data_IF_536845989582
#
_entry.id   IF_536845989582
#
_cell.length_a   1.000
_cell.length_b   1.000
_cell.length_c   1.000
_cell.angle_alpha   90.00
_cell.angle_beta   90.00
_cell.angle_gamma   90.00
#
_symmetry.space_group_name_H-M   'P 1'
#
loop_
_entity.id
_entity.type
_entity.pdbx_description
1 polymer ?
#
# COMPACT_ATOMS: atom_id res chain seq x y z
N UNK A 1 3.43 -18.22 17.46
CA UNK A 1 3.22 -17.25 16.55
C UNK A 1 2.67 -16.27 18.13
N UNK A 2 3.87 -14.65 18.76
CA UNK A 2 3.74 -14.42 19.62
C UNK A 2 2.22 -13.11 19.54
N UNK A 3 1.57 -12.63 20.35
CA UNK A 3 1.10 -11.69 20.35
C UNK A 3 1.04 -10.39 20.74
N UNK A 4 1.02 -9.17 20.52
CA UNK A 4 1.29 -8.28 20.64
C UNK A 4 0.09 -7.41 21.07
N UNK A 5 -0.14 -6.26 21.86
CA UNK A 5 -0.97 -5.22 22.14
C UNK A 5 -0.51 -4.33 21.06
N UNK A 6 -1.82 -3.65 20.84
CA UNK A 6 -1.82 -3.02 19.63
C UNK A 6 -1.37 -1.47 20.19
N UNK A 7 -1.48 -1.25 21.11
CA UNK A 7 -1.41 -0.03 22.07
C UNK A 7 0.30 0.16 22.67
N UNK A 8 0.63 -0.80 22.88
CA UNK A 8 2.35 -1.18 22.65
C UNK A 8 3.00 -0.55 21.32
N UNK A 9 2.83 -1.40 20.14
CA UNK A 9 3.12 -1.40 19.38
C UNK A 9 2.69 -0.30 18.53
N UNK A 10 1.69 0.48 18.71
CA UNK A 10 1.65 1.97 18.45
C UNK A 10 2.72 2.93 19.42
N UNK A 11 2.61 2.73 20.68
CA UNK A 11 3.54 3.35 21.11
C UNK A 11 4.90 3.64 21.06
N UNK A 12 5.53 2.51 20.82
CA UNK A 12 6.81 1.74 20.10
C UNK A 12 7.14 2.13 18.96
N UNK A 13 6.16 2.32 17.94
CA UNK A 13 6.52 3.05 16.74
C UNK A 13 6.95 4.33 16.79
N UNK A 14 5.41 4.92 17.17
CA UNK A 14 5.66 6.53 17.64
C UNK A 14 6.93 7.40 18.24
N UNK A 15 7.25 6.37 19.43
CA UNK A 15 8.44 6.69 20.14
C UNK A 15 9.93 6.59 19.10
N UNK A 16 9.94 5.52 18.68
CA UNK A 16 11.15 4.97 17.69
C UNK A 16 11.56 6.26 16.43
N UNK A 17 9.93 6.93 16.18
CA UNK A 17 9.96 8.06 15.09
C UNK A 17 10.00 9.29 15.82
N UNK A 18 9.98 9.43 16.45
CA UNK A 18 10.03 11.06 17.43
C UNK A 18 11.75 10.48 18.15
N UNK A 19 12.01 9.55 17.91
CA UNK A 19 13.93 9.83 18.77
C UNK A 19 14.60 9.86 17.45
N UNK A 20 14.33 9.78 16.30
CA UNK A 20 15.08 10.69 14.87
C UNK A 20 14.79 11.28 14.72
N UNK A 21 13.98 12.73 15.45
CA UNK A 21 13.80 13.53 14.95
C UNK A 21 12.31 14.36 14.05
N UNK A 22 11.29 12.87 14.25
CA UNK A 22 10.08 13.32 13.39
C UNK A 22 9.11 14.02 14.48
N UNK A 23 8.17 14.55 13.70
CA UNK A 23 7.02 15.41 14.50
C UNK A 23 6.43 14.17 15.29
N UNK A 24 5.65 14.93 16.19
CA UNK A 24 4.65 13.86 16.81
C UNK A 24 3.36 13.20 15.72
N UNK A 25 2.76 14.74 15.46
CA UNK A 25 1.88 14.31 14.57
C UNK A 25 2.24 13.32 13.55
N UNK A 26 3.58 13.86 12.63
CA UNK A 26 4.10 12.78 11.63
C UNK A 26 4.13 11.45 12.11
N UNK A 27 4.61 11.50 13.33
CA UNK A 27 4.80 9.73 13.80
C UNK A 27 3.81 9.14 14.26
N UNK A 28 2.65 10.03 14.70
CA UNK A 28 1.34 8.93 14.92
C UNK A 28 1.10 8.86 13.98
N UNK A 29 0.39 9.84 12.62
CA UNK A 29 0.51 9.44 11.66
C UNK A 29 0.81 8.32 10.28
N UNK A 30 2.36 7.74 10.50
CA UNK A 30 2.91 6.69 9.93
C UNK A 30 2.54 5.76 10.97
N UNK A 31 2.55 5.70 12.61
CA UNK A 31 2.64 4.61 13.10
C UNK A 31 1.04 4.21 12.65
N UNK A 32 -0.31 5.26 12.55
CA UNK A 32 -1.20 4.65 12.43
C UNK A 32 -1.78 4.02 10.96
N UNK A 33 -0.96 4.05 10.00
CA UNK A 33 -0.80 3.56 8.84
C UNK A 33 -0.39 2.11 8.70
N UNK A 34 1.05 2.19 9.63
CA UNK A 34 1.35 0.71 9.76
C UNK A 34 0.45 -0.02 11.05
N UNK A 35 0.25 0.15 11.60
CA UNK A 35 -0.37 -0.51 12.89
C UNK A 35 -1.71 -0.92 12.17
N UNK A 36 -2.46 -0.20 11.81
CA UNK A 36 -3.96 -0.32 10.95
C UNK A 36 -3.70 -1.09 10.09
N UNK A 37 -2.51 -1.36 8.90
CA UNK A 37 -2.16 -1.85 7.96
C UNK A 37 -1.86 -3.75 8.72
N UNK A 38 -1.05 -3.63 9.70
CA UNK A 38 -0.94 -5.25 10.37
C UNK A 38 -2.13 -5.79 10.67
N UNK A 39 -3.34 -4.70 11.48
CA UNK A 39 -4.73 -5.53 11.82
C UNK A 39 -5.39 -5.85 10.71
N UNK A 40 -5.44 -5.44 9.43
CA UNK A 40 -5.59 -6.32 7.98
C UNK A 40 -5.22 -7.19 8.05
N UNK A 41 -4.45 -7.89 8.68
CA UNK A 41 -3.62 -8.76 8.36
C UNK A 41 -2.58 -9.03 7.29
N UNK A 42 -2.10 -7.54 6.37
CA UNK A 42 -1.19 -7.31 5.80
C UNK A 42 0.15 -6.77 6.19
N UNK A 43 1.22 -7.75 6.85
CA UNK A 43 2.11 -7.80 7.74
C UNK A 43 3.30 -7.57 6.81
N UNK A 44 3.38 -7.70 5.60
CA UNK A 44 4.51 -6.75 4.74
C UNK A 44 4.57 -5.70 4.32
N UNK A 45 3.36 -5.09 4.88
CA UNK A 45 3.28 -3.51 4.72
C UNK A 45 2.81 -2.28 5.40
N UNK A 46 3.38 -3.23 6.65
CA UNK A 46 2.82 -3.02 8.14
C UNK A 46 4.07 -2.42 9.31
N UNK A 47 4.06 -2.54 10.50
CA UNK A 47 5.11 -1.76 11.59
C UNK A 47 6.54 -2.94 10.73
N UNK A 48 6.76 -4.15 10.35
CA UNK A 48 7.57 -4.84 10.01
C UNK A 48 9.02 -3.85 8.99
N UNK A 49 8.32 -3.00 8.41
CA UNK A 49 8.80 -1.83 7.63
C UNK A 49 9.68 -0.71 8.11
N UNK A 50 9.10 -0.53 9.58
CA UNK A 50 9.49 0.64 10.56
C UNK A 50 11.01 1.18 10.12
N UNK A 51 11.65 -0.34 10.39
CA UNK A 51 13.19 -0.01 11.10
C UNK A 51 14.17 0.22 9.31
N UNK A 52 13.43 -0.53 8.44
CA UNK A 52 13.89 0.14 6.98
C UNK A 52 13.64 1.75 6.67
N UNK A 53 12.33 1.85 6.89
CA UNK A 53 11.95 3.69 6.67
C UNK A 53 13.58 4.66 7.62
N UNK A 54 13.58 4.12 8.96
CA UNK A 54 14.47 4.67 10.11
C UNK A 54 15.79 4.72 9.32
N UNK A 55 16.49 3.67 8.56
CA UNK A 55 17.61 3.44 8.38
C UNK A 55 17.42 4.38 7.18
N UNK A 56 16.63 4.45 6.35
CA UNK A 56 16.61 5.57 5.06
C UNK A 56 16.68 6.93 5.39
N UNK A 57 15.90 7.27 6.64
CA UNK A 57 16.05 8.54 7.22
C UNK A 57 17.70 8.91 7.49
N UNK A 58 17.95 7.88 8.15
CA UNK A 58 19.57 8.02 9.01
C UNK A 58 20.16 8.24 7.59
N UNK A 59 20.48 7.52 6.90
CA UNK A 59 20.91 7.49 5.35
C UNK A 59 21.07 8.56 4.57
N UNK A 60 20.01 9.50 4.82
CA UNK A 60 19.73 10.96 4.21
C UNK A 60 18.50 10.64 3.13
N UNK A 61 18.68 9.08 2.75
CA UNK A 61 17.26 9.35 1.72
C UNK A 61 15.97 9.56 1.75
N UNK A 62 15.59 9.92 2.93
CA UNK A 62 14.20 10.84 3.23
C UNK A 62 14.86 11.78 4.67
N UNK A 63 13.86 12.34 4.42
CA UNK A 63 14.03 13.88 5.78
C UNK A 63 12.89 13.08 6.60
N UNK A 64 12.75 13.25 7.83
CA UNK A 64 12.17 13.03 9.68
C UNK A 64 11.43 14.51 9.25
N UNK A 65 12.09 15.27 9.35
CA UNK A 65 11.91 16.82 9.13
C UNK A 65 10.86 17.48 8.15
N UNK A 66 10.95 16.63 6.87
CA UNK A 66 10.27 17.41 5.93
C UNK A 66 8.72 17.49 6.20
N UNK A 67 8.43 18.80 5.88
CA UNK A 67 6.64 18.80 5.29
C UNK A 67 6.75 18.97 4.17
N UNK A 68 5.51 18.04 3.67
CA UNK A 68 4.96 17.94 2.55
C UNK A 68 4.08 19.34 2.01
N UNK A 69 3.90 19.97 0.62
CA UNK A 69 3.72 21.42 0.35
C UNK A 69 2.76 20.82 -1.01
N UNK A 70 1.61 21.76 -0.80
CA UNK A 70 0.87 21.98 -2.39
C UNK A 70 1.74 22.86 -3.22
N UNK A 71 1.80 22.34 -4.31
CA UNK A 71 2.85 22.97 -5.08
C UNK A 71 2.02 23.64 -6.25
N UNK A 72 1.07 23.07 -6.62
CA UNK A 72 0.01 23.59 -7.35
C UNK A 72 -1.29 22.68 -7.12
N UNK A 73 -2.80 23.58 -7.64
CA UNK A 73 -4.03 23.27 -6.92
C UNK A 73 -5.03 23.82 -8.58
N UNK A 74 -6.31 23.53 -7.89
CA UNK A 74 -7.44 23.83 -8.55
C UNK A 74 -9.06 23.41 -8.00
N UNK A 75 -9.51 23.53 -8.35
CA UNK A 75 -11.03 23.29 -7.40
C UNK A 75 -10.71 21.64 -7.55
N UNK A 76 -10.75 20.85 -8.42
CA UNK A 76 -10.87 19.46 -7.94
C UNK A 76 -9.82 18.53 -8.29
N UNK A 77 -8.48 19.83 -7.75
CA UNK A 77 -7.09 18.32 -8.44
C UNK A 77 -6.17 19.36 -7.47
N UNK A 78 -4.98 18.77 -6.66
CA UNK A 78 -3.88 19.02 -6.75
C UNK A 78 -2.47 18.40 -7.04
N UNK A 79 -1.24 18.98 -6.76
CA UNK A 79 -0.34 18.11 -6.44
C UNK A 79 0.76 18.46 -6.02
N UNK A 80 1.54 17.77 -4.57
CA UNK A 80 1.70 17.80 -3.77
C UNK A 80 3.37 17.31 -3.79
N UNK A 81 4.14 18.39 -3.57
CA UNK A 81 5.84 17.84 -3.34
C UNK A 81 5.59 17.46 -1.90
N UNK A 82 6.44 15.78 -1.72
CA UNK A 82 6.54 15.19 -0.76
C UNK A 82 7.65 15.54 -0.08
N UNK A 83 8.60 16.15 -0.40
CA UNK A 83 9.71 17.03 -0.30
C UNK A 83 10.54 16.43 0.42
N UNK A 84 10.83 14.77 0.03
CA UNK A 84 11.62 13.60 0.63
C UNK A 84 11.03 13.15 2.20
N UNK A 85 10.17 13.32 2.49
CA UNK A 85 9.07 13.00 4.00
C UNK A 85 8.55 11.53 3.49
N UNK A 86 8.17 10.97 4.71
CA UNK A 86 7.67 9.27 4.84
C UNK A 86 6.33 9.43 3.69
N UNK A 87 6.61 8.51 2.97
CA UNK A 87 5.01 8.29 2.24
C UNK A 87 3.80 8.59 2.58
N UNK A 88 3.82 7.80 4.14
CA UNK A 88 2.82 8.01 4.95
C UNK A 88 2.02 8.82 4.97
N UNK A 89 2.74 10.14 5.33
CA UNK A 89 2.41 11.69 5.90
C UNK A 89 2.09 12.26 4.58
N UNK A 90 2.99 12.13 3.32
CA UNK A 90 2.75 12.80 2.03
C UNK A 90 1.45 12.69 1.77
N UNK A 91 0.80 11.33 1.66
CA UNK A 91 -0.04 10.07 1.06
C UNK A 91 -1.68 10.74 2.14
N UNK A 92 -1.41 10.33 3.67
CA UNK A 92 -2.50 10.72 4.21
C UNK A 92 -2.92 12.19 3.92
N UNK A 93 -1.81 13.43 3.85
CA UNK A 93 -2.26 14.38 3.69
C UNK A 93 -2.81 14.94 1.94
N UNK A 94 -2.35 13.96 0.79
CA UNK A 94 -3.11 14.26 -0.20
C UNK A 94 -4.56 13.46 -0.26
N UNK A 95 -4.78 12.40 0.31
CA UNK A 95 -6.10 11.39 0.46
C UNK A 95 -6.97 12.63 1.50
N UNK A 96 -6.49 13.46 2.06
CA UNK A 96 -7.40 14.17 2.93
C UNK A 96 -8.09 15.18 2.26
N UNK A 97 -6.50 16.10 1.30
CA UNK A 97 -7.09 17.02 0.24
C UNK A 97 -8.05 16.64 -0.43
N UNK A 98 -7.99 15.37 -0.64
CA UNK A 98 -8.37 14.94 -2.40
C UNK A 98 -10.80 14.89 -1.58
N UNK A 99 -10.64 14.45 -0.20
CA UNK A 99 -12.02 14.23 -0.17
C UNK A 99 -12.23 15.48 0.50
N UNK A 100 -11.71 16.50 1.13
CA UNK A 100 -12.30 17.95 1.07
C UNK A 100 -12.75 18.55 -0.33
N UNK A 101 -11.33 18.61 -1.43
CA UNK A 101 -11.74 18.83 -2.57
C UNK A 101 -13.19 18.27 -3.47
N UNK A 102 -13.10 16.67 -2.65
CA UNK A 102 -14.52 16.35 -3.35
C UNK A 102 -15.83 16.38 -2.79
N UNK A 103 -16.45 16.53 -1.84
CA UNK A 103 -16.79 17.63 -1.17
C UNK A 103 -17.67 19.07 -2.14
N UNK A 104 -16.21 19.62 -2.40
CA UNK A 104 -17.06 20.81 -3.33
C UNK A 104 -17.61 20.24 -5.06
N UNK A 105 -16.48 19.38 -5.04
CA UNK A 105 -16.55 19.30 -6.87
C UNK A 105 -17.07 17.92 -6.86
N UNK A 106 -17.74 17.15 -6.10
CA UNK A 106 -17.85 15.67 -6.03
C UNK A 106 -16.90 14.75 -6.66
N UNK A 107 -16.03 15.29 -7.01
CA UNK A 107 -14.74 14.69 -7.97
C UNK A 107 -13.58 15.00 -7.59
N UNK A 108 -12.57 14.87 -7.25
CA UNK A 108 -11.06 15.01 -7.40
C UNK A 108 -10.20 14.37 -7.01
N UNK A 109 -8.68 14.50 -7.28
CA UNK A 109 -7.81 14.39 -7.82
C UNK A 109 -6.06 14.69 -6.96
N UNK A 110 -5.47 14.40 -6.01
CA UNK A 110 -4.24 14.83 -5.59
C UNK A 110 -3.33 13.91 -5.89
N UNK A 111 -2.24 14.24 -6.59
CA UNK A 111 -0.97 13.57 -7.09
C UNK A 111 0.32 14.29 -5.77
N UNK A 112 0.99 13.23 -5.81
CA UNK A 112 2.06 13.33 -5.12
C UNK A 112 3.30 13.03 -5.67
N UNK A 113 4.20 13.84 -5.62
CA UNK A 113 5.77 13.38 -6.19
C UNK A 113 6.72 13.70 -5.40
N UNK A 114 8.29 13.33 -5.26
CA UNK A 114 9.43 13.57 -4.21
C UNK A 114 8.99 12.49 -3.38
N UNK A 115 8.24 11.65 -3.38
CA UNK A 115 7.61 11.05 -2.14
C UNK A 115 8.77 9.15 -2.26
N UNK A 116 8.63 8.52 -1.39
CA UNK A 116 8.74 6.95 -0.98
C UNK A 116 7.43 6.53 -0.79
N UNK A 117 7.78 4.85 -0.49
CA UNK A 117 7.26 3.58 -0.48
C UNK A 117 6.04 4.35 1.05
N UNK A 118 5.10 4.02 0.76
CA UNK A 118 3.73 4.45 1.49
C UNK A 118 2.97 3.40 2.03
N UNK A 119 3.75 2.55 2.71
CA UNK A 119 2.88 1.36 3.19
C UNK A 119 1.76 0.60 2.01
N UNK A 120 0.98 0.09 2.65
CA UNK A 120 -0.19 -0.45 1.86
C UNK A 120 -1.26 0.67 1.09
N UNK A 121 -1.82 0.52 0.03
CA UNK A 121 -2.49 1.56 -0.71
C UNK A 121 -3.93 1.70 -0.25
N UNK A 122 -4.32 0.13 0.56
CA UNK A 122 -6.02 -0.17 0.98
C UNK A 122 -6.46 0.79 1.98
N UNK A 123 -4.90 1.44 2.74
CA UNK A 123 -5.37 2.39 4.20
C UNK A 123 -6.01 3.98 3.33
N UNK A 124 -5.67 4.28 2.37
CA UNK A 124 -5.80 5.40 1.90
C UNK A 124 -7.25 5.09 1.15
N UNK A 125 -7.77 4.56 0.20
CA UNK A 125 -8.57 4.12 -0.11
C UNK A 125 -9.70 4.08 1.13
N UNK A 126 -9.46 3.04 2.08
CA UNK A 126 -10.59 3.42 3.29
C UNK A 126 -10.68 5.12 4.01
N UNK A 127 -9.64 5.61 3.86
CA UNK A 127 -9.67 7.09 4.43
C UNK A 127 -10.92 7.77 4.01
N UNK A 128 -11.13 7.81 2.66
CA UNK A 128 -11.88 8.48 1.85
C UNK A 128 -13.55 7.56 2.20
N UNK A 129 -13.09 5.79 2.18
CA UNK A 129 -14.62 5.11 2.39
C UNK A 129 -15.32 5.51 4.04
N UNK A 130 -14.56 6.46 5.03
CA UNK A 130 -14.87 6.24 5.85
C UNK A 130 -15.61 7.83 6.30
N UNK A 131 -15.22 8.23 5.24
CA UNK A 131 -16.45 9.57 4.96
C UNK A 131 -17.26 9.63 3.99
N UNK A 132 -17.59 8.50 3.88
CA UNK A 132 -18.77 8.15 2.82
C UNK A 132 -18.33 8.50 1.30
N UNK A 133 -17.27 8.22 0.77
CA UNK A 133 -16.92 8.67 -0.41
C UNK A 133 -16.31 7.19 -1.03
N UNK A 134 -16.34 7.38 -2.03
CA UNK A 134 -15.25 6.11 -3.20
C UNK A 134 -13.83 6.57 -3.14
N UNK A 135 -13.13 5.42 -2.87
CA UNK A 135 -11.80 6.17 -2.73
C UNK A 135 -10.69 5.43 -3.52
N UNK A 136 -10.15 6.21 -4.76
CA UNK A 136 -8.69 5.09 -5.14
C UNK A 136 -7.46 5.48 -4.41
N UNK A 137 -6.43 4.83 -4.35
CA UNK A 137 -5.23 4.97 -3.56
C UNK A 137 -4.17 4.10 -4.91
N UNK A 138 -3.33 4.90 -5.56
CA UNK A 138 -2.10 3.93 -6.28
C UNK A 138 -0.85 4.66 -6.16
N UNK A 139 0.22 3.99 -6.17
CA UNK A 139 1.58 4.15 -6.28
C UNK A 139 2.41 3.19 -7.13
N UNK A 140 3.53 4.26 -8.00
CA UNK A 140 4.07 3.48 -8.37
C UNK A 140 5.51 2.91 -7.70
N UNK A 141 6.23 1.87 -8.23
CA UNK A 141 7.11 1.20 -7.52
C UNK A 141 8.65 1.24 -8.53
N UNK A 142 9.60 0.99 -8.02
CA UNK A 142 11.12 0.25 -8.73
C UNK A 142 10.68 -0.62 -9.51
N UNK A 143 11.40 -1.03 -10.43
CA UNK A 143 10.98 -2.24 -11.49
C UNK A 143 11.18 -3.18 -10.61
N UNK A 144 10.56 -4.70 -10.73
CA UNK A 144 10.34 -5.45 -10.58
C UNK A 144 9.86 -6.61 -11.56
N UNK A 145 8.64 -5.96 -12.25
CA UNK A 145 7.86 -6.72 -13.15
C UNK A 145 8.63 -6.71 -14.70
N UNK A 146 8.60 -8.00 -15.32
CA UNK A 146 8.95 -7.82 -16.49
C UNK A 146 7.49 -7.80 -17.33
N UNK A 147 7.48 -7.17 -18.83
CA UNK A 147 6.75 -6.58 -19.48
C UNK A 147 6.23 -7.83 -20.08
N UNK A 148 5.39 -7.99 -20.64
CA UNK A 148 4.78 -9.30 -22.06
C UNK A 148 5.94 -9.07 -23.21
N UNK A 149 6.60 -10.18 -23.28
CA UNK A 149 7.34 -10.01 -24.57
C UNK A 149 8.72 -9.33 -24.11
N UNK A 150 8.55 -9.00 -22.42
CA UNK A 150 9.44 -8.69 -21.80
C UNK A 150 10.96 -9.30 -21.47
N UNK A 151 11.99 -9.87 -21.33
CA UNK A 151 12.74 -10.63 -20.12
C UNK A 151 13.50 -10.16 -19.16
N UNK A 152 13.28 -8.37 -19.07
CA UNK A 152 13.90 -7.90 -17.70
C UNK A 152 12.91 -7.03 -17.07
N UNK A 153 12.96 -6.45 -15.76
CA UNK A 153 12.35 -5.84 -15.10
C UNK A 153 12.09 -4.56 -15.69
N UNK A 154 10.73 -4.25 -15.88
CA UNK A 154 10.42 -2.65 -16.71
C UNK A 154 9.63 -1.87 -15.92
N UNK A 155 8.72 -2.37 -15.18
CA UNK A 155 7.81 -1.61 -14.44
C UNK A 155 7.61 -2.01 -12.86
N UNK A 156 7.41 -1.59 -12.00
CA UNK A 156 6.83 -1.41 -10.85
C UNK A 156 5.73 -2.30 -10.85
N UNK A 157 5.68 -2.60 -9.35
CA UNK A 157 4.81 -3.85 -8.64
C UNK A 157 2.97 -2.85 -8.78
N UNK A 158 3.51 -1.94 -9.11
CA UNK A 158 2.66 -0.39 -9.13
C UNK A 158 1.20 -0.84 -8.57
N UNK A 159 1.16 -0.88 -6.77
CA UNK A 159 -0.23 -1.23 -6.60
C UNK A 159 -1.56 -0.31 -6.56
N UNK A 160 -2.34 -1.07 -6.79
CA UNK A 160 -4.00 -0.06 -7.27
C UNK A 160 -4.64 -0.60 -5.83
N UNK A 161 -5.31 0.42 -5.36
CA UNK A 161 -6.75 0.45 -3.84
C UNK A 161 -7.57 0.95 -4.59
N UNK A 162 -8.93 0.40 -4.48
CA UNK A 162 -10.05 1.02 -4.55
C UNK A 162 -10.86 1.04 -2.99
N UNK A 163 -11.59 1.56 -2.57
CA UNK A 163 -12.68 1.31 -1.29
C UNK A 163 -13.88 2.07 -2.14
N UNK A 164 -15.04 1.43 -1.27
CA UNK A 164 -16.54 1.77 -1.33
C UNK A 164 -17.64 1.46 -0.42
N UNK A 165 -17.84 2.79 0.68
CA UNK A 165 -18.59 2.38 1.45
C UNK A 165 -19.31 1.54 1.85
N UNK A 166 -19.90 0.86 3.28
CA UNK A 166 -21.17 -0.38 2.58
C UNK A 166 -21.97 0.49 3.50
N UNK A 167 -21.68 1.74 4.62
CA UNK A 167 -22.75 2.49 5.28
C UNK A 167 -22.67 1.45 7.03
N UNK A 168 -21.93 0.40 7.09
CA UNK A 168 -21.90 -0.19 8.51
C UNK A 168 -20.58 0.38 9.02
N UNK A 169 -19.39 1.40 8.68
CA UNK A 169 -18.47 1.71 8.39
C UNK A 169 -16.85 0.97 8.60
N UNK A 170 -17.57 -0.11 7.19
CA UNK A 170 -16.75 -1.09 6.31
C UNK A 170 -16.96 -0.19 4.94
N UNK A 171 -16.04 -0.88 4.28
CA UNK A 171 -16.07 -0.74 2.70
C UNK A 171 -15.92 -2.22 1.88
N UNK A 172 -16.61 -2.23 0.80
CA UNK A 172 -15.79 -3.24 -0.19
C UNK A 172 -14.58 -2.61 -0.66
N UNK A 173 -13.25 -3.18 -0.45
CA UNK A 173 -12.32 -2.39 -0.92
C UNK A 173 -11.38 -3.80 -1.43
N UNK A 174 -10.38 -3.54 -2.43
CA UNK A 174 -9.53 -4.29 -2.95
C UNK A 174 -8.38 -3.38 -2.77
N UNK A 175 -6.76 -4.19 -2.42
CA UNK A 175 -5.37 -3.57 -2.20
C UNK A 175 -4.74 -4.80 -2.34
N UNK A 176 -3.99 -4.18 -3.73
CA UNK A 176 -3.27 -5.25 -4.84
C UNK A 176 -2.17 -5.05 -5.11
N UNK A 177 -1.35 -5.34 -5.28
CA UNK A 177 0.00 -5.37 -6.43
C UNK A 177 -0.42 -5.72 -7.80
N UNK A 178 0.33 -5.38 -9.18
CA UNK A 178 -0.05 -5.91 -10.10
C UNK A 178 0.72 -6.81 -10.66
N UNK A 179 1.86 -7.53 -9.68
CA UNK A 179 2.47 -8.44 -10.40
C UNK A 179 1.00 -9.69 -9.95
N UNK A 180 1.76 -11.30 -10.64
CA UNK A 180 1.08 -12.24 -10.30
C UNK A 180 1.08 -12.55 -8.56
N UNK A 181 1.89 -12.50 -8.24
CA UNK A 181 2.47 -12.92 -6.78
C UNK A 181 3.27 -11.99 -5.78
N UNK A 182 3.09 -11.65 -4.83
CA UNK A 182 4.16 -11.06 -4.55
C UNK A 182 5.47 -11.09 -4.00
N UNK A 183 6.80 -10.94 -3.92
CA UNK A 183 7.99 -11.25 -3.95
C UNK A 183 8.45 -11.39 -2.72
N UNK A 184 7.25 -11.28 -1.77
CA UNK A 184 8.05 -12.24 -0.33
C UNK A 184 7.32 -13.51 -0.49
N UNK A 185 6.18 -14.03 -1.45
CA UNK A 185 6.37 -15.11 -1.62
C UNK A 185 7.38 -16.44 -2.51
N UNK A 186 7.89 -15.72 -3.09
CA UNK A 186 9.04 -15.87 -3.87
C UNK A 186 10.33 -16.36 -2.96
N UNK A 187 10.44 -15.12 -2.16
CA UNK A 187 12.04 -15.67 -1.15
C UNK A 187 11.31 -16.67 -0.05
N UNK A 188 10.13 -16.93 0.66
CA UNK A 188 9.60 -17.83 1.04
C UNK A 188 9.70 -19.24 0.44
N UNK A 189 9.31 -19.28 -0.86
CA UNK A 189 9.81 -20.91 -1.94
C UNK A 189 10.99 -20.97 -1.56
N UNK A 190 12.00 -20.09 -1.83
CA UNK A 190 13.18 -20.46 -2.01
C UNK A 190 14.10 -20.87 -0.72
N UNK A 191 13.48 -20.03 0.70
CA UNK A 191 13.73 -20.90 2.25
C UNK A 191 13.35 -21.89 2.39
N UNK A 192 12.08 -22.28 1.71
CA UNK A 192 11.81 -23.85 1.87
C UNK A 192 12.39 -24.60 0.42
N UNK A 193 12.96 -24.79 -0.64
CA UNK A 193 13.63 -25.38 -1.42
C UNK A 193 12.12 -25.82 -2.46
N UNK A 194 11.33 -24.89 -2.09
CA UNK A 194 10.05 -24.98 -3.38
C UNK A 194 10.02 -24.74 -4.90
N UNK A 195 9.88 -25.49 -5.61
CA UNK A 195 8.94 -25.05 -6.84
C UNK A 195 7.96 -24.17 -6.73
N UNK A 196 7.96 -22.87 -7.43
CA UNK A 196 6.91 -22.26 -7.72
C UNK A 196 6.23 -22.03 -9.20
N UNK A 197 4.60 -21.94 -8.76
CA UNK A 197 4.48 -21.95 -10.59
C UNK A 197 4.80 -21.49 -11.48
N UNK A 198 4.94 -21.47 -12.79
CA UNK A 198 5.52 -20.56 -13.98
C UNK A 198 4.88 -19.50 -14.42
N UNK A 199 3.99 -19.54 -13.74
CA UNK A 199 3.57 -18.03 -13.95
C UNK A 199 3.80 -16.75 -13.27
N UNK A 200 4.38 -17.03 -11.91
CA UNK A 200 4.94 -16.01 -11.18
C UNK A 200 6.50 -15.10 -11.75
N UNK A 201 6.95 -16.14 -12.34
CA UNK A 201 8.72 -15.59 -12.92
C UNK A 201 8.49 -15.59 -14.10
N UNK A 202 9.14 -14.62 -14.75
CA UNK A 202 10.47 -15.03 -16.18
C UNK A 202 11.55 -15.22 -15.98
N UNK A 203 12.42 -15.98 -16.43
CA UNK A 203 14.12 -15.84 -16.53
C UNK A 203 14.34 -14.73 -17.51
N UNK A 204 15.92 -15.35 -17.16
CA UNK A 204 16.56 -13.80 -18.65
C UNK A 204 16.25 -13.90 -19.69
N UNK A 205 15.77 -14.99 -20.14
CA UNK A 205 15.25 -15.32 -22.07
C UNK A 205 13.87 -14.55 -21.86
N UNK A 206 13.25 -14.05 -20.53
CA UNK A 206 11.82 -14.06 -21.01
C UNK A 206 10.85 -15.31 -21.14
N UNK A 207 11.69 -16.48 -20.39
CA UNK A 207 10.68 -17.60 -20.46
C UNK A 207 10.17 -17.58 -18.95
N UNK A 208 9.01 -18.32 -19.01
CA UNK A 208 8.59 -18.99 -17.86
C UNK A 208 9.22 -20.28 -16.61
N UNK A 209 9.44 -19.89 -15.77
CA UNK A 209 10.35 -20.77 -14.73
C UNK A 209 9.47 -21.32 -13.41
N UNK A 210 9.96 -22.41 -12.50
CA UNK A 210 9.69 -22.87 -11.55
C UNK A 210 10.32 -22.89 -10.43
N UNK A 211 11.88 -22.17 -11.27
CA UNK A 211 12.99 -22.21 -10.24
C UNK A 211 12.81 -20.77 -9.35
N UNK A 212 12.37 -20.75 -8.19
CA UNK A 212 12.49 -19.72 -7.51
C UNK A 212 13.86 -19.34 -6.85
N UNK A 213 15.02 -19.84 -7.03
CA UNK A 213 16.32 -19.70 -7.12
C UNK A 213 16.91 -18.29 -7.70
N UNK A 214 16.10 -18.50 -8.72
CA UNK A 214 16.73 -17.18 -9.71
C UNK A 214 16.47 -15.96 -9.79
N UNK A 215 15.09 -15.40 -8.50
CA UNK A 215 14.65 -14.50 -7.62
C UNK A 215 15.49 -14.09 -7.01
N UNK A 216 16.13 -12.92 -7.03
CA UNK A 216 15.38 -11.41 -7.37
C UNK A 216 16.57 -11.17 -8.75
N UNK A 217 17.84 -12.06 -8.74
CA UNK A 217 18.89 -11.70 -9.47
C UNK A 217 18.75 -11.82 -11.37
N UNK A 218 18.30 -13.40 -11.68
CA UNK A 218 18.00 -13.68 -12.56
C UNK A 218 16.72 -14.15 -12.93
N UNK A 219 15.66 -13.28 -12.51
CA UNK A 219 14.28 -13.85 -12.92
C UNK A 219 13.60 -12.35 -12.08
N UNK A 220 12.22 -12.18 -13.05
CA UNK A 220 11.48 -10.94 -12.86
C UNK A 220 10.21 -11.66 -12.38
N UNK A 221 9.73 -10.76 -11.89
CA UNK A 221 7.76 -11.14 -11.36
C UNK A 221 7.19 -10.69 -12.97
N UNK A 222 5.99 -11.87 -12.93
CA UNK A 222 4.89 -11.44 -13.87
C UNK A 222 4.26 -10.58 -13.86
N UNK A 223 3.30 -10.19 -14.39
CA UNK A 223 1.94 -9.10 -14.60
C UNK A 223 0.69 -9.57 -14.14
N UNK A 224 0.22 -9.58 -13.20
CA UNK A 224 -1.42 -10.12 -12.79
C UNK A 224 -1.61 -9.88 -14.44
N UNK A 225 -2.41 -11.36 -14.41
CA UNK A 225 -3.46 -11.64 -15.86
C UNK A 225 -2.55 -11.41 -17.21
N UNK A 226 -1.32 -11.35 -17.00
CA UNK A 226 -0.27 -10.96 -18.47
C UNK A 226 -0.95 -9.26 -18.86
N UNK A 227 -1.16 -9.21 -20.08
CA UNK A 227 -1.33 -7.99 -20.49
C UNK A 227 -2.50 -7.11 -19.71
N UNK A 228 -3.18 -7.73 -19.26
CA UNK A 228 -3.95 -7.01 -18.19
C UNK A 228 -3.95 -6.28 -16.79
N UNK A 229 -2.98 -7.03 -16.15
CA UNK A 229 -2.66 -6.34 -14.81
C UNK A 229 -1.03 -5.31 -15.48
N UNK A 230 -0.61 -5.71 -16.68
CA UNK A 230 0.34 -4.41 -16.98
C UNK A 230 -0.30 -3.14 -17.35
N UNK A 231 -1.59 -3.67 -18.43
CA UNK A 231 -2.15 -2.51 -18.94
C UNK A 231 -2.51 -1.62 -17.59
N UNK A 232 -2.97 -2.06 -16.49
CA UNK A 232 -3.32 -1.30 -15.29
C UNK A 232 -1.86 -0.87 -14.59
N UNK A 233 -0.76 -1.75 -14.63
CA UNK A 233 0.36 -0.73 -13.76
C UNK A 233 0.89 0.21 -14.48
N UNK A 234 0.57 0.69 -16.49
CA UNK A 234 0.40 1.62 -17.00
C UNK A 234 -0.15 2.62 -16.70
N UNK A 235 -1.41 2.30 -16.58
CA UNK A 235 -2.43 3.16 -15.84
C UNK A 235 -1.87 4.10 -14.69
N UNK A 236 -1.30 2.76 -13.98
CA UNK A 236 -0.76 3.64 -12.18
C UNK A 236 0.27 4.48 -12.67
N UNK A 237 1.49 4.20 -13.18
CA UNK A 237 2.62 4.95 -14.21
C UNK A 237 2.31 6.39 -14.25
N UNK A 238 0.92 6.44 -15.42
CA UNK A 238 0.53 7.66 -15.94
C UNK A 238 0.22 9.09 -14.69
N UNK A 239 -1.19 8.06 -13.76
CA UNK A 239 -1.51 8.68 -12.67
C UNK A 239 -0.65 9.13 -11.57
N UNK A 240 0.42 8.04 -11.36
CA UNK A 240 1.19 8.52 -10.08
C UNK A 240 2.32 8.62 -10.39
N UNK A 241 2.97 9.16 -11.84
CA UNK A 241 4.14 9.68 -11.97
C UNK A 241 4.21 10.71 -13.09
N UNK A 242 3.37 10.44 -14.19
CA UNK A 242 3.63 10.97 -15.55
C UNK A 242 2.88 12.09 -15.22
N UNK A 243 1.68 12.15 -14.46
CA UNK A 243 1.24 13.43 -14.46
C UNK A 243 1.29 14.01 -12.83
N UNK A 244 2.11 13.31 -12.13
CA UNK A 244 3.01 14.43 -11.00
C UNK A 244 3.97 15.19 -10.84
N UNK A 245 4.68 14.51 -12.08
CA UNK A 245 6.22 14.72 -12.47
C UNK A 245 7.45 13.88 -11.19
N UNK A 246 6.72 12.74 -10.92
CA UNK A 246 8.10 11.83 -10.36
C UNK A 246 8.83 11.08 -11.46
N UNK A 247 9.66 10.19 -10.38
CA UNK A 247 10.71 8.91 -11.24
C UNK A 247 9.36 8.25 -12.00
N UNK A 248 10.01 8.17 -13.15
CA UNK A 248 9.03 7.23 -14.41
C UNK A 248 9.98 5.95 -14.25
N UNK A 249 9.27 4.97 -13.91
CA UNK A 249 10.12 3.27 -14.28
C UNK A 249 10.93 3.24 -13.58
N UNK A 250 12.09 3.17 -14.32
CA UNK A 250 13.67 3.15 -13.93
C UNK A 250 14.50 4.13 -13.42
N UNK A 251 13.60 5.48 -12.92
CA UNK A 251 13.95 6.61 -12.43
C UNK A 251 13.68 6.60 -10.97
N UNK A 252 12.74 5.72 -10.60
CA UNK A 252 12.38 5.17 -9.37
C UNK A 252 12.86 4.31 -8.74
N UNK A 253 14.42 4.69 -7.71
CA UNK A 253 15.43 4.10 -6.94
C UNK A 253 14.10 3.10 -6.05
N UNK A 254 15.02 1.83 -5.53
CA UNK A 254 14.40 1.03 -4.90
C UNK A 254 14.75 1.86 -3.12
N UNK A 255 13.44 1.89 -2.42
CA UNK A 255 13.50 2.27 -0.91
C UNK A 255 14.16 1.99 -0.28
N UNK A 256 14.52 0.65 -0.33
CA UNK A 256 14.96 -0.53 1.18
C UNK A 256 16.56 -1.08 0.54
N UNK A 257 16.73 -0.97 -0.54
CA UNK A 257 18.34 -1.73 -1.23
C UNK A 257 19.20 -0.07 -1.09
N UNK A 258 18.61 0.88 -2.07
CA UNK A 258 19.11 2.10 -2.24
C UNK A 258 18.78 2.86 -0.51
N UNK A 259 19.00 2.91 0.04
CA UNK A 259 18.82 3.65 1.65
C UNK A 259 19.69 5.45 1.73
N UNK A 260 20.78 5.57 1.13
CA UNK A 260 20.95 6.98 0.78
C UNK A 260 19.99 8.32 -0.18
N UNK A 261 19.83 7.44 -1.72
CA UNK A 261 19.76 7.97 -2.65
C UNK A 261 18.15 8.41 -2.26
N UNK A 262 17.37 9.20 -2.97
CA UNK A 262 15.81 9.64 -2.92
C UNK A 262 14.68 8.47 -3.71
N UNK A 263 14.09 8.20 -3.19
CA UNK A 263 13.21 7.25 -3.90
C UNK A 263 12.63 8.04 -5.25
N UNK A 264 12.04 8.70 -5.03
CA UNK A 264 11.24 9.76 -6.06
C UNK A 264 10.03 8.83 -6.36
N UNK A 265 9.33 8.08 -5.64
CA UNK A 265 8.31 7.67 -5.81
C UNK A 265 7.01 8.43 -6.21
N UNK A 266 6.01 8.18 -6.93
CA UNK A 266 4.80 8.93 -6.86
C UNK A 266 3.24 8.28 -6.57
N UNK A 267 2.58 9.13 -5.88
CA UNK A 267 1.45 8.76 -5.61
C UNK A 267 0.43 9.40 -6.44
N UNK A 268 -0.91 9.10 -6.14
CA UNK A 268 -1.93 9.14 -6.63
C UNK A 268 -3.24 8.85 -6.15
N UNK A 269 -4.13 10.00 -5.12
CA UNK A 269 -5.44 9.52 -4.57
C UNK A 269 -6.55 10.27 -5.28
N UNK A 270 -7.82 10.05 -5.44
CA UNK A 270 -9.03 9.83 -6.20
C UNK A 270 -9.98 9.48 -4.74
N UNK A 271 -10.87 10.98 -4.84
CA UNK A 271 -12.10 10.53 -3.84
C UNK A 271 -13.39 11.35 -4.81
N UNK A 272 -14.56 10.38 -4.78
CA UNK A 272 -15.41 10.38 -5.04
C UNK A 272 -16.89 10.53 -4.22
N UNK A 273 -17.01 12.08 -3.90
CA UNK A 273 -18.28 12.38 -3.24
C UNK A 273 -19.64 11.18 -3.78
N UNK A 274 -19.85 10.50 -3.17
CA UNK A 274 -21.46 9.35 -3.55
C UNK A 274 -22.57 10.61 -3.51
N UNK A 275 -22.68 11.37 -2.66
CA UNK A 275 -23.61 12.52 -1.68
C UNK A 275 -23.95 13.32 -3.18
N UNK A 276 -23.06 13.81 -4.05
CA UNK A 276 -22.90 14.42 -4.99
C UNK A 276 -23.98 14.07 -6.05
N UNK A 277 -23.90 12.83 -6.26
CA UNK A 277 -24.15 12.15 -7.59
C UNK A 277 -25.41 11.02 -7.14
N UNK A 278 -25.78 10.74 -5.66
CA UNK A 278 -26.92 9.95 -5.15
C UNK A 278 -27.21 10.58 -3.71
N UNK A 279 -28.33 10.29 -3.25
CA UNK A 279 -28.44 10.05 -1.74
C UNK A 279 -27.90 9.03 -1.28
N UNK A 280 -27.19 9.11 0.20
CA UNK A 280 -26.04 8.36 0.57
C UNK A 280 -26.76 6.75 0.71
N UNK A 281 -27.94 7.22 1.48
CA UNK A 281 -28.70 6.22 1.71
C UNK A 281 -29.03 5.25 0.83
N UNK A 282 -29.63 5.68 0.23
CA UNK A 282 -29.56 4.95 -1.77
C UNK A 282 -28.53 4.46 -1.94
N UNK A 283 -27.36 4.64 -2.01
CA UNK A 283 -26.00 4.14 -2.43
C UNK A 283 -26.13 3.01 -1.29
N UNK A 284 -25.95 3.36 0.12
CA UNK A 284 -25.86 1.85 0.54
C UNK A 284 -26.61 0.91 0.68
N UNK A 285 -28.02 1.31 0.49
CA UNK A 285 -28.99 0.15 0.04
C UNK A 285 -28.57 -1.09 -0.60
N UNK A 286 -28.31 0.25 -1.96
CA UNK A 286 -27.64 -0.84 -2.67
C UNK A 286 -25.85 -1.33 -3.19
N UNK A 287 -25.33 -1.19 -1.95
CA UNK A 287 -24.05 -1.85 -2.05
C UNK A 287 -24.55 -3.28 -0.62
N UNK A 288 -25.65 -2.83 -0.36
CA UNK A 288 -26.12 -3.92 0.92
C UNK A 288 -26.94 -4.94 -0.08
N UNK A 289 -27.43 -4.91 -1.49
CA UNK A 289 -28.02 -5.27 -2.45
C UNK A 289 -26.94 -6.31 -3.39
N UNK A 290 -25.73 -5.09 -3.89
CA UNK A 290 -24.69 -5.82 -4.58
C UNK A 290 -23.72 -6.49 -3.14
N UNK A 291 -23.72 -6.68 -2.35
CA UNK A 291 -23.05 -7.29 -1.85
C UNK A 291 -23.68 -9.12 -1.01
N UNK A 292 -25.21 -9.18 -1.16
CA UNK A 292 -25.64 -9.62 -0.79
C UNK A 292 -26.33 -10.75 -1.76
N UNK A 293 -25.92 -9.94 -2.62
CA UNK A 293 -26.20 -11.15 -4.23
C UNK A 293 -24.69 -11.70 -5.08
N UNK A 294 -23.90 -10.97 -4.37
CA UNK A 294 -22.38 -11.50 -4.63
C UNK A 294 -22.17 -12.99 -3.54
N UNK A 295 -22.39 -12.82 -2.55
CA UNK A 295 -22.40 -13.51 -0.97
C UNK A 295 -23.49 -14.52 -1.35
N UNK A 296 -24.66 -14.98 -1.96
CA UNK A 296 -25.97 -15.74 -2.40
C UNK A 296 -25.59 -16.23 -3.88
N UNK A 297 -24.36 -16.14 -4.38
CA UNK A 297 -24.02 -16.24 -5.59
C UNK A 297 -23.87 -18.33 -5.35
N UNK A 298 -24.32 -19.20 -6.20
CA UNK A 298 -23.88 -20.63 -6.01
C UNK A 298 -22.63 -20.80 -5.64
N UNK A 299 -22.41 -21.63 -4.80
CA UNK A 299 -21.00 -21.65 -3.91
C UNK A 299 -20.04 -23.12 -4.63
N UNK A 300 -19.06 -22.71 -5.26
CA UNK A 300 -18.31 -24.07 -5.37
C UNK A 300 -18.51 -25.11 -4.82
N UNK A 301 -18.27 -26.50 -5.15
CA UNK A 301 -18.49 -27.67 -4.37
C UNK A 301 -17.82 -27.92 -2.98
N UNK A 302 -16.88 -27.09 -2.82
CA UNK A 302 -15.77 -27.67 -1.85
C UNK A 302 -16.02 -25.73 -1.24
N UNK A 303 -16.24 -24.72 -1.78
CA UNK A 303 -16.63 -23.76 -0.84
C UNK A 303 -17.70 -23.72 0.55
N UNK A 304 -16.78 -23.10 1.63
CA UNK A 304 -17.42 -23.02 2.93
C UNK A 304 -18.43 -21.30 2.72
N UNK A 305 -17.67 -20.47 2.28
CA UNK A 305 -17.91 -18.65 2.06
C UNK A 305 -17.71 -18.39 0.78
N UNK A 306 -18.75 -17.53 0.37
CA UNK A 306 -18.28 -16.61 -0.59
C UNK A 306 -17.84 -15.33 -0.03
N UNK A 307 -16.68 -14.74 -0.23
CA UNK A 307 -16.30 -13.47 0.10
C UNK A 307 -15.89 -12.29 -0.83
N UNK A 308 -16.63 -11.10 -0.57
CA UNK A 308 -16.41 -10.27 -1.12
C UNK A 308 -15.06 -9.47 -0.56
N UNK A 309 -14.59 -8.53 -2.17
CA UNK A 309 -13.34 -8.19 -1.63
C UNK A 309 -13.09 -7.12 -0.59
N UNK A 310 -12.56 -7.37 0.08
CA UNK A 310 -11.83 -6.50 1.77
C UNK A 310 -12.77 -7.22 2.88
N UNK A 311 -13.51 -8.40 2.71
CA UNK A 311 -14.32 -9.00 3.75
C UNK A 311 -13.45 -9.80 4.73
N UNK A 312 -12.07 -10.57 4.24
CA UNK A 312 -11.03 -11.40 4.95
C UNK A 312 -10.14 -10.08 5.68
N UNK A 313 -9.90 -9.45 5.18
CA UNK A 313 -9.41 -8.29 6.02
C UNK A 313 -10.11 -7.43 7.20
N UNK A 314 -10.92 -6.79 6.92
CA UNK A 314 -12.15 -6.86 7.96
C UNK A 314 -12.35 -7.86 9.05
N UNK A 315 -12.75 -9.04 8.76
CA UNK A 315 -12.96 -9.64 9.36
C UNK A 315 -11.35 -9.86 10.54
N UNK A 316 -10.17 -10.22 9.64
CA UNK A 316 -9.03 -9.84 10.48
C UNK A 316 -9.20 -8.66 11.89
N UNK A 317 -9.12 -7.37 10.75
CA UNK A 317 -9.39 -5.87 11.99
C UNK A 317 -10.09 -6.18 12.92
N UNK A 318 -11.52 -6.67 12.86
CA UNK A 318 -12.48 -6.96 13.61
C UNK A 318 -12.14 -7.50 14.37
N UNK A 319 -11.53 -8.52 14.70
CA UNK A 319 -10.72 -9.76 15.50
C UNK A 319 -9.84 -8.65 16.57
N UNK A 320 -8.97 -8.27 16.13
CA UNK A 320 -7.55 -7.29 16.18
C UNK A 320 -7.76 -6.24 17.40
N UNK A 321 -9.18 -5.28 16.89
CA UNK A 321 -9.99 -4.49 17.49
C UNK A 321 -10.64 -5.45 18.66
N UNK A 322 -11.26 -6.14 18.37
CA UNK A 322 -12.06 -6.62 19.72
C UNK A 322 -11.12 -7.32 21.08
N UNK A 323 -9.94 -8.02 20.68
CA UNK A 323 -8.93 -8.85 21.39
C UNK A 323 -8.37 -7.21 21.74
N UNK A 324 -7.75 -6.30 21.68
CA UNK A 324 -6.64 -5.33 21.11
C UNK A 324 -4.94 -5.92 21.27
N UNK A 325 -4.97 -7.24 20.18
CA UNK A 325 -3.89 -7.88 20.09
C UNK A 325 -3.69 -7.76 18.68
N UNK A 326 -2.30 -8.08 18.01
CA UNK A 326 -2.00 -9.19 17.00
C UNK A 326 -1.14 -9.82 17.00
N UNK A 327 -1.21 -11.01 16.05
CA UNK A 327 -0.05 -11.90 15.61
C UNK A 327 0.98 -11.17 15.26
N UNK A 328 2.32 -11.19 15.23
CA UNK A 328 3.59 -11.19 14.84
C UNK A 328 4.76 -12.14 14.52
N UNK A 329 5.18 -11.62 13.28
CA UNK A 329 5.94 -13.31 12.75
C UNK A 329 7.30 -13.20 13.62
N UNK A 330 8.31 -13.80 13.74
CA UNK A 330 9.52 -13.71 14.11
C UNK A 330 10.72 -12.57 13.04
N UNK A 331 10.50 -12.59 11.50
CA UNK A 331 10.66 -11.52 10.85
C UNK A 331 10.26 -10.50 11.41
N UNK A 332 9.10 -10.02 11.96
CA UNK A 332 8.15 -8.51 12.90
C UNK A 332 9.11 -8.26 14.20
N UNK A 333 9.04 -9.55 14.66
CA UNK A 333 10.57 -9.30 16.33
C UNK A 333 11.81 -9.04 15.71
N UNK A 334 12.39 -9.59 14.64
CA UNK A 334 14.00 -9.17 14.54
C UNK A 334 13.82 -8.02 13.85
N UNK A 335 13.15 -7.46 13.45
CA UNK A 335 12.78 -5.74 13.39
C UNK A 335 12.56 -4.83 14.17
N UNK A 336 11.82 -4.94 14.89
CA UNK A 336 11.87 -4.64 16.02
C UNK A 336 12.52 -4.24 17.14
N UNK A 337 13.36 -5.96 17.40
CA UNK A 337 15.01 -5.70 17.76
C UNK A 337 15.84 -5.00 17.51
N UNK A 338 15.93 -5.04 15.90
CA UNK A 338 17.07 -3.74 14.94
C UNK A 338 16.50 -2.61 15.73
N UNK A 339 15.28 -2.21 15.60
CA UNK A 339 14.60 -1.10 15.58
C UNK A 339 14.95 -0.34 17.14
N UNK A 340 15.20 -1.15 18.44
CA UNK A 340 15.57 -1.00 19.26
C UNK A 340 17.31 -0.52 19.45
N UNK A 341 17.64 -1.73 18.99
CA UNK A 341 19.05 -0.72 18.51
C UNK A 341 19.79 0.42 17.86
N UNK A 342 18.58 0.62 16.33
CA UNK A 342 19.03 1.76 16.03
C UNK A 342 18.59 2.78 16.84
N UNK A 343 17.27 3.04 17.33
CA UNK A 343 16.95 4.25 18.36
C UNK A 343 17.06 4.43 19.79
N UNK A 344 17.19 3.24 20.52
CA UNK A 344 17.44 3.18 21.78
C UNK A 344 16.75 2.53 22.61
N UNK A 345 15.31 3.29 22.26
CA UNK A 345 13.57 2.89 22.30
C UNK A 345 13.53 1.12 22.70
N UNK A 346 13.20 1.05 23.32
CA UNK A 346 12.74 -0.30 24.08
C UNK A 346 11.42 -0.60 23.78
N UNK A 347 11.04 -1.82 23.15
CA UNK A 347 10.24 -2.79 22.34
C UNK A 347 8.94 -3.41 23.80
#
# INVERSE_FOLDING_TARGET
MSKIKLDRLRSFAVSALVSIGMSEMDANTTADVLVTTDTFGVLTHGTKNLCGYIEKMKAGGLDAKAEPSIEREGSAWAIINGNKAVGMVSSCKAMKLAIQKAKDCGIAYVGVHNSCHFGAAGYYSNLAAAEGMIGLAVSNADPVIAIPNGRKKAIGSNPFSFAAPLGDGKSIFLDIALSNVAALKVIMAQEKGQKIPDTWLVDEEGVPTTDADKFPKEASLQPMAAHKGYGFAVLVEILAAVMTGAGILSEVVSWNLDLASVNNAGHAFIAIDVSKMMPYDTFTKRMAQLSDELRNAPKAKNAEKIYIPGEMEWDKRSAALASGEIEVTDAMLASYKKLEELTGVKF
#
